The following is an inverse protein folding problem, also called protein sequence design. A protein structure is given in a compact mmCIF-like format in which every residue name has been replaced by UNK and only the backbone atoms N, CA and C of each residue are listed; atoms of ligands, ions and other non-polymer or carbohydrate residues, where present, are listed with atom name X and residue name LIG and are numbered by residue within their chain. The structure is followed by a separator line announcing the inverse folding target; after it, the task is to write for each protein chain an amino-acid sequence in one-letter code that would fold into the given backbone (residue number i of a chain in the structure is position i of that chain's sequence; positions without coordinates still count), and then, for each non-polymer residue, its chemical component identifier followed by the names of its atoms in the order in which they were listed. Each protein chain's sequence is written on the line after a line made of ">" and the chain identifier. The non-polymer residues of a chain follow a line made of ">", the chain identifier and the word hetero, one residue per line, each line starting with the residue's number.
data_IF_517101799651
#
_entry.id   IF_517101799651
#
_cell.length_a   1.000
_cell.length_b   1.000
_cell.length_c   1.000
_cell.angle_alpha   90.00
_cell.angle_beta   90.00
_cell.angle_gamma   90.00
#
_symmetry.space_group_name_H-M   'P 1'
#
loop_
_entity.id
_entity.type
_entity.pdbx_description
1 polymer ?
#
# COMPACT_ATOMS: atom_id res chain seq x y z
N UNK A 1 -23.61 -42.99 52.12
CA UNK A 1 -23.68 -42.63 50.60
C UNK A 1 -24.14 -40.92 50.62
N UNK A 2 -22.79 -40.52 50.53
CA UNK A 2 -22.43 -39.39 50.03
C UNK A 2 -21.71 -39.21 48.83
N UNK A 3 -22.41 -38.51 48.05
CA UNK A 3 -22.04 -37.71 46.43
C UNK A 3 -21.60 -36.85 46.35
N UNK A 4 -20.17 -36.73 46.50
CA UNK A 4 -19.31 -34.74 46.11
C UNK A 4 -19.49 -34.90 45.27
N UNK A 5 -19.82 -33.59 44.88
CA UNK A 5 -19.83 -33.08 43.06
C UNK A 5 -18.35 -32.18 43.57
N UNK A 6 -17.21 -32.95 42.48
CA UNK A 6 -16.20 -32.43 42.33
C UNK A 6 -15.74 -31.13 41.07
N UNK A 7 -16.13 -29.94 41.56
CA UNK A 7 -15.42 -29.06 40.25
C UNK A 7 -14.14 -29.29 39.95
N UNK A 8 -14.51 -29.61 38.52
CA UNK A 8 -12.52 -30.09 37.90
C UNK A 8 -12.63 -28.33 37.73
N UNK A 9 -11.50 -27.45 37.93
CA UNK A 9 -10.78 -26.58 37.64
C UNK A 9 -10.41 -26.77 36.22
N UNK A 10 -11.13 -26.20 35.35
CA UNK A 10 -10.32 -26.98 33.55
C UNK A 10 -9.32 -25.40 33.93
N UNK A 11 -8.13 -26.44 33.63
CA UNK A 11 -6.85 -24.86 33.02
C UNK A 11 -6.83 -24.95 31.76
N UNK A 12 -7.23 -23.48 31.34
CA UNK A 12 -7.38 -23.37 30.00
C UNK A 12 -5.18 -23.35 30.23
N UNK A 13 -5.28 -24.30 29.30
CA UNK A 13 -3.72 -24.19 29.05
C UNK A 13 -3.73 -23.37 27.73
N UNK A 14 -3.52 -22.09 27.46
CA UNK A 14 -3.28 -21.37 26.62
C UNK A 14 -2.08 -22.02 25.73
N UNK A 15 -2.65 -22.61 24.75
CA UNK A 15 -1.44 -23.64 23.65
C UNK A 15 -0.54 -22.97 23.06
N UNK A 16 0.59 -22.83 22.90
CA UNK A 16 1.40 -21.67 22.74
C UNK A 16 1.30 -21.88 21.18
N UNK A 17 0.75 -21.04 20.87
CA UNK A 17 1.09 -20.30 19.28
C UNK A 17 2.29 -20.38 18.74
N UNK A 18 2.61 -21.34 17.71
CA UNK A 18 3.64 -21.65 17.17
C UNK A 18 4.87 -20.87 17.27
N UNK A 19 5.97 -20.56 18.03
CA UNK A 19 6.85 -19.82 17.72
C UNK A 19 7.33 -19.66 16.17
N UNK A 20 7.09 -18.86 15.72
CA UNK A 20 7.99 -18.52 14.34
C UNK A 20 9.18 -18.07 15.39
N UNK A 21 10.22 -18.76 14.42
CA UNK A 21 11.85 -18.45 14.77
C UNK A 21 12.08 -17.36 14.11
N UNK A 22 12.86 -16.13 15.32
CA UNK A 22 12.94 -14.94 14.94
C UNK A 22 13.13 -14.77 13.69
N UNK A 23 12.67 -14.22 13.07
CA UNK A 23 12.59 -13.40 11.45
C UNK A 23 12.26 -12.10 11.78
N UNK A 24 13.51 -11.79 13.21
CA UNK A 24 14.46 -10.06 12.77
C UNK A 24 14.29 -9.49 11.71
N UNK A 25 13.51 -8.87 10.96
CA UNK A 25 14.17 -8.06 9.95
C UNK A 25 15.42 -7.44 10.05
N UNK A 26 16.70 -7.75 10.21
CA UNK A 26 17.99 -6.89 10.96
C UNK A 26 18.77 -6.67 9.67
N UNK A 27 18.33 -6.62 8.28
CA UNK A 27 19.07 -6.20 7.48
C UNK A 27 18.55 -5.04 6.35
N UNK A 28 18.46 -4.12 5.90
CA UNK A 28 18.12 -3.21 5.29
C UNK A 28 17.55 -3.59 3.64
N UNK A 29 16.69 -3.38 3.11
CA UNK A 29 16.72 -3.32 1.48
C UNK A 29 17.78 -3.18 0.68
N UNK A 30 18.81 -2.43 0.89
CA UNK A 30 19.71 -1.69 0.53
C UNK A 30 21.25 -2.04 1.07
N UNK A 31 22.11 -2.66 0.73
CA UNK A 31 23.37 -2.79 1.62
C UNK A 31 24.11 -1.76 2.10
N UNK A 32 24.49 -1.98 3.14
CA UNK A 32 25.13 -0.79 3.83
C UNK A 32 24.15 0.21 4.54
N UNK A 33 22.99 0.01 4.68
CA UNK A 33 22.07 1.11 5.37
C UNK A 33 21.67 0.56 6.43
N UNK A 34 21.14 0.85 7.83
CA UNK A 34 20.35 0.52 8.94
C UNK A 34 19.04 0.15 8.71
N UNK A 35 19.04 -1.18 9.28
CA UNK A 35 17.34 -1.38 9.37
C UNK A 35 16.40 -0.27 9.49
N UNK A 36 15.54 -0.25 9.78
CA UNK A 36 14.56 0.98 10.09
C UNK A 36 13.20 0.40 9.64
N UNK A 37 12.13 0.96 10.57
CA UNK A 37 10.79 0.65 10.60
C UNK A 37 9.85 1.79 10.62
N UNK A 38 9.19 1.78 10.04
CA UNK A 38 8.18 3.07 9.97
C UNK A 38 6.55 2.64 10.75
N UNK A 39 6.01 3.58 11.08
CA UNK A 39 4.68 3.49 11.99
C UNK A 39 3.77 4.85 11.97
N UNK A 40 2.55 4.52 11.99
CA UNK A 40 1.78 5.30 11.94
C UNK A 40 1.06 5.21 10.96
N UNK A 41 0.14 4.50 10.27
CA UNK A 41 -1.26 3.69 10.17
C UNK A 41 -1.99 4.97 10.20
N UNK A 42 -2.38 5.65 8.57
CA UNK A 42 -3.65 6.51 8.80
C UNK A 42 -3.18 7.87 8.64
N UNK A 43 -4.35 8.51 9.89
CA UNK A 43 -3.99 9.67 10.51
C UNK A 43 -2.92 10.12 11.22
N UNK A 44 -2.52 8.99 12.08
CA UNK A 44 -1.00 9.12 12.92
C UNK A 44 -0.19 9.54 12.35
N UNK A 45 0.68 10.22 13.42
CA UNK A 45 1.91 10.77 13.29
C UNK A 45 2.78 9.39 12.40
N UNK A 46 3.58 9.78 11.56
CA UNK A 46 4.49 9.03 10.74
C UNK A 46 5.68 9.20 11.80
N UNK A 47 5.86 8.00 11.95
CA UNK A 47 7.45 7.57 12.99
C UNK A 47 8.57 6.60 11.98
N UNK A 48 9.76 7.05 12.53
CA UNK A 48 10.65 6.14 12.61
C UNK A 48 11.47 5.55 13.16
N UNK A 49 11.72 4.18 13.71
CA UNK A 49 12.43 3.60 14.29
C UNK A 49 13.71 3.31 13.51
N UNK A 50 15.26 4.00 13.78
CA UNK A 50 16.38 3.04 13.04
C UNK A 50 17.73 3.46 14.03
N UNK A 51 18.47 2.48 14.23
CA UNK A 51 19.30 3.03 14.99
C UNK A 51 19.57 3.95 16.25
N UNK A 52 18.56 2.83 17.41
CA UNK A 52 18.58 3.42 18.54
C UNK A 52 17.69 4.56 18.60
N UNK A 53 17.41 5.20 17.47
CA UNK A 53 16.37 6.47 17.40
C UNK A 53 14.79 6.25 17.07
N UNK A 54 13.97 7.22 17.85
CA UNK A 54 12.57 7.08 17.42
C UNK A 54 12.27 8.40 17.17
N UNK A 55 12.06 8.87 15.37
CA UNK A 55 12.22 10.00 15.26
C UNK A 55 10.87 10.29 14.32
N UNK A 56 10.43 11.39 14.08
CA UNK A 56 9.41 11.59 12.84
C UNK A 56 9.69 11.80 11.68
N UNK A 57 8.68 11.13 11.00
CA UNK A 57 9.15 10.14 9.72
C UNK A 57 9.27 11.25 8.70
N UNK A 58 8.36 12.54 8.91
CA UNK A 58 7.94 13.39 7.75
C UNK A 58 9.18 14.72 8.29
N UNK A 59 9.99 14.74 9.42
CA UNK A 59 10.49 16.14 10.01
C UNK A 59 12.10 15.49 9.75
N UNK A 60 12.34 14.47 10.66
CA UNK A 60 13.80 13.84 11.17
C UNK A 60 13.78 14.31 12.28
N UNK A 61 12.91 15.02 12.72
CA UNK A 61 13.16 15.20 14.65
C UNK A 61 13.42 13.67 15.40
N UNK A 62 14.02 13.95 16.19
CA UNK A 62 14.31 13.04 17.16
C UNK A 62 13.63 13.24 18.45
N UNK A 63 12.44 11.96 18.12
CA UNK A 63 11.43 11.84 19.10
C UNK A 63 12.32 11.31 21.32
N UNK A 64 13.12 10.09 20.58
CA UNK A 64 13.76 9.57 21.81
C UNK A 64 14.69 8.96 20.65
N UNK A 65 15.99 8.68 21.98
CA UNK A 65 17.41 8.07 21.53
C UNK A 65 17.97 7.15 22.67
N UNK A 66 18.23 5.83 22.39
CA UNK A 66 18.48 5.01 23.30
C UNK A 66 19.61 4.01 22.84
N UNK A 67 20.68 3.92 23.61
CA UNK A 67 22.10 3.28 23.60
C UNK A 67 21.51 1.96 23.75
N UNK A 68 21.25 1.28 22.18
CA UNK A 68 20.91 -0.13 22.09
C UNK A 68 21.98 -1.08 21.89
N UNK A 69 21.81 -2.23 22.62
CA UNK A 69 23.13 -3.30 22.12
C UNK A 69 22.19 -3.88 21.03
N UNK A 70 20.92 -3.96 20.15
CA UNK A 70 20.52 -4.61 19.68
C UNK A 70 19.01 -4.35 19.57
N UNK A 71 18.18 -4.52 17.97
CA UNK A 71 17.28 -4.29 18.02
C UNK A 71 16.46 -5.66 17.00
N UNK A 72 15.52 -6.06 17.68
CA UNK A 72 14.46 -7.07 16.51
C UNK A 72 13.18 -6.30 16.22
N UNK A 73 13.49 -6.10 14.83
CA UNK A 73 12.20 -5.88 14.09
C UNK A 73 10.91 -6.62 13.25
N UNK A 74 10.11 -6.80 13.75
CA UNK A 74 8.83 -7.85 13.33
C UNK A 74 8.11 -6.95 12.70
N UNK A 75 7.99 -6.63 11.61
CA UNK A 75 6.91 -6.41 10.46
C UNK A 75 5.38 -6.68 10.78
N UNK A 76 5.39 -8.15 10.30
CA UNK A 76 4.20 -8.52 10.80
C UNK A 76 3.45 -8.36 12.35
N UNK A 77 4.34 -7.74 12.97
CA UNK A 77 3.69 -7.88 14.48
C UNK A 77 3.55 -6.47 14.51
N UNK A 78 3.88 -5.38 13.63
CA UNK A 78 4.11 -3.84 14.12
C UNK A 78 4.84 -4.02 15.04
N UNK A 79 6.04 -4.41 15.22
CA UNK A 79 6.68 -4.22 16.71
C UNK A 79 7.88 -4.22 16.15
N UNK A 80 8.85 -2.96 17.14
CA UNK A 80 10.45 -3.01 17.25
C UNK A 80 10.52 -3.42 19.03
N UNK A 81 11.38 -3.98 19.06
CA UNK A 81 11.98 -4.43 20.28
C UNK A 81 13.35 -4.12 20.56
N UNK A 82 14.04 -3.35 21.14
CA UNK A 82 14.96 -2.94 22.19
C UNK A 82 15.77 -3.26 22.84
N UNK A 83 16.97 -4.15 23.04
CA UNK A 83 17.69 -4.51 23.85
C UNK A 83 18.55 -3.53 24.65
N UNK A 84 18.97 -3.02 25.79
CA UNK A 84 19.19 -1.51 26.19
C UNK A 84 20.54 -1.98 26.89
N UNK A 85 21.84 -1.66 26.33
CA UNK A 85 23.48 -1.68 26.70
C UNK A 85 23.62 -1.11 28.51
N UNK A 86 22.42 -0.47 28.84
CA UNK A 86 22.31 0.09 30.26
C UNK A 86 21.77 -0.90 31.06
N UNK A 87 20.24 -1.71 30.50
CA UNK A 87 19.39 -2.13 31.29
C UNK A 87 19.06 -3.09 31.04
N UNK A 88 18.82 -4.11 31.18
CA UNK A 88 18.49 -5.70 31.08
C UNK A 88 16.69 -5.66 30.79
N UNK A 89 16.16 -4.79 30.85
CA UNK A 89 14.22 -4.40 30.58
C UNK A 89 14.70 -4.01 28.95
N UNK A 90 13.91 -4.28 28.60
CA UNK A 90 14.14 -3.93 26.82
C UNK A 90 12.88 -2.96 26.45
N UNK A 91 12.97 -2.27 25.49
CA UNK A 91 12.11 -0.81 25.11
C UNK A 91 11.84 -1.70 24.30
N UNK A 92 10.10 -1.61 23.86
CA UNK A 92 9.24 -2.05 22.78
C UNK A 92 8.42 -0.75 22.53
N UNK A 93 8.52 -0.67 21.19
CA UNK A 93 7.44 0.22 19.98
C UNK A 93 6.53 -0.88 19.36
N UNK A 94 5.50 -0.03 19.22
CA UNK A 94 4.18 -1.22 18.63
C UNK A 94 3.10 -0.35 18.24
N UNK A 95 2.46 -1.24 17.33
CA UNK A 95 1.62 -0.42 16.46
C UNK A 95 0.22 -1.30 16.53
N UNK A 96 -1.35 -0.63 17.16
CA UNK A 96 -2.45 -1.58 16.67
C UNK A 96 -3.27 -0.88 16.45
N UNK A 97 -4.36 -1.06 16.15
CA UNK A 97 -5.34 -0.43 15.87
C UNK A 97 -6.38 1.05 16.95
N UNK A 98 -5.66 1.26 18.00
CA UNK A 98 -5.58 2.46 18.74
C UNK A 98 -5.11 3.21 17.98
N UNK A 99 -3.29 3.13 18.71
CA UNK A 99 -1.92 3.96 18.17
C UNK A 99 -1.11 3.40 17.96
N UNK A 100 0.51 4.20 18.13
CA UNK A 100 1.19 3.90 18.28
C UNK A 100 1.77 4.27 19.46
N UNK A 101 2.90 2.87 20.50
CA UNK A 101 2.87 3.16 21.71
C UNK A 101 4.38 2.61 22.15
N UNK A 102 4.67 3.25 23.48
CA UNK A 102 5.81 2.82 23.83
C UNK A 102 6.12 2.60 25.28
N UNK A 103 6.72 1.23 25.36
CA UNK A 103 7.04 0.75 26.65
C UNK A 103 8.50 0.89 27.06
N UNK A 104 8.26 1.69 28.13
CA UNK A 104 9.45 1.62 28.14
C UNK A 104 9.62 1.68 30.08
N UNK A 105 10.12 1.16 31.05
CA UNK A 105 10.39 0.50 32.36
C UNK A 105 9.18 0.09 33.01
N UNK A 106 8.45 -0.55 32.24
CA UNK A 106 6.95 -1.48 33.13
C UNK A 106 6.00 -0.09 32.68
N UNK A 107 6.30 1.15 31.57
CA UNK A 107 5.20 2.02 31.28
C UNK A 107 4.81 1.94 29.95
N UNK A 108 3.66 2.05 29.39
CA UNK A 108 3.27 2.03 28.15
C UNK A 108 2.39 3.66 27.70
N UNK A 109 2.96 4.14 27.15
CA UNK A 109 2.67 5.70 26.79
C UNK A 109 1.88 5.33 25.46
N UNK A 110 0.73 6.46 24.69
CA UNK A 110 0.68 6.40 23.55
C UNK A 110 1.63 7.66 22.54
N UNK A 111 2.57 7.11 22.11
CA UNK A 111 2.84 8.45 20.77
C UNK A 111 1.94 9.02 19.87
N UNK A 112 1.18 7.95 19.47
CA UNK A 112 0.19 8.81 18.40
C UNK A 112 -1.25 7.90 18.37
N UNK A 113 -2.47 8.36 19.08
CA UNK A 113 -3.43 7.57 18.67
C UNK A 113 -4.46 8.40 17.63
N UNK A 114 -4.74 7.30 17.11
CA UNK A 114 -6.21 7.17 15.71
C UNK A 114 -6.52 6.11 15.63
N UNK A 115 -7.56 5.32 15.40
CA UNK A 115 -8.41 4.61 15.20
C UNK A 115 -8.22 4.16 13.60
N UNK A 116 -7.81 2.70 13.31
CA UNK A 116 -7.54 2.20 11.85
C UNK A 116 -7.61 0.44 12.35
N UNK A 117 -8.43 0.27 10.73
CA UNK A 117 -8.90 -1.42 10.93
C UNK A 117 -7.72 -2.28 10.64
N UNK A 118 -7.18 -2.89 11.49
CA UNK A 118 -5.88 -3.65 11.22
C UNK A 118 -6.70 -5.50 11.23
N UNK A 119 -7.29 -5.91 10.10
CA UNK A 119 -7.15 -7.34 10.20
C UNK A 119 -5.89 -8.23 10.50
N UNK A 120 -5.87 -9.34 11.14
CA UNK A 120 -4.92 -10.23 11.07
C UNK A 120 -4.81 -11.11 9.83
N UNK A 121 -5.69 -11.22 9.19
CA UNK A 121 -5.94 -12.16 7.57
C UNK A 121 -5.84 -13.63 7.70
N UNK A 122 -6.42 -14.23 9.36
CA UNK A 122 -6.20 -15.32 9.37
C UNK A 122 -7.71 -15.78 9.24
N UNK A 123 -8.10 -16.64 8.12
CA UNK A 123 -9.40 -17.16 7.67
C UNK A 123 -9.28 -18.57 7.19
N UNK A 124 -8.48 -19.44 7.38
CA UNK A 124 -8.61 -20.52 7.39
C UNK A 124 -8.34 -20.80 5.88
N UNK A 125 -8.16 -20.35 5.29
CA UNK A 125 -7.70 -20.41 3.70
C UNK A 125 -6.54 -20.00 3.42
N UNK A 126 -6.07 -19.50 4.16
CA UNK A 126 -3.73 -18.47 3.91
C UNK A 126 -3.06 -19.14 4.78
N UNK A 127 -2.39 -19.34 4.96
CA UNK A 127 -1.46 -20.16 5.70
C UNK A 127 -0.38 -18.51 6.60
N UNK A 128 -0.15 -18.91 7.40
CA UNK A 128 0.58 -18.03 8.38
C UNK A 128 1.42 -16.87 7.64
N UNK A 129 2.03 -17.65 6.60
CA UNK A 129 3.76 -16.91 6.01
C UNK A 129 2.66 -15.73 5.11
N UNK A 130 1.34 -16.36 4.49
CA UNK A 130 0.62 -15.18 3.66
C UNK A 130 -0.13 -13.97 4.66
N UNK A 131 -0.90 -14.40 5.09
CA UNK A 131 -1.21 -13.89 6.38
C UNK A 131 -0.10 -12.52 6.97
N UNK A 132 1.06 -13.24 7.37
CA UNK A 132 2.02 -12.19 7.85
C UNK A 132 2.24 -11.22 6.52
N UNK A 133 2.54 -11.96 5.48
CA UNK A 133 2.86 -10.84 4.36
C UNK A 133 1.60 -9.70 4.07
N UNK A 134 0.11 -10.13 4.07
CA UNK A 134 -0.79 -9.27 4.10
C UNK A 134 -0.86 -7.76 5.66
N UNK A 135 -0.60 -8.72 6.28
CA UNK A 135 -0.28 -7.90 7.39
C UNK A 135 0.80 -6.17 7.08
N UNK A 136 2.10 -6.98 6.53
CA UNK A 136 2.83 -5.55 6.06
C UNK A 136 2.79 -4.79 5.00
N UNK A 137 1.63 -5.75 3.91
CA UNK A 137 1.34 -4.75 2.88
C UNK A 137 0.19 -3.78 2.91
N UNK A 138 -0.52 -4.41 4.02
CA UNK A 138 -1.73 -3.15 4.55
C UNK A 138 -0.67 -2.16 5.15
N UNK A 139 0.08 -2.26 6.41
CA UNK A 139 0.63 -1.57 6.44
C UNK A 139 1.97 -0.63 5.52
N UNK A 140 2.38 -0.86 4.90
CA UNK A 140 2.57 -0.27 3.76
C UNK A 140 1.68 1.15 3.06
N UNK A 141 0.61 0.18 2.62
CA UNK A 141 -0.53 0.96 1.92
C UNK A 141 -1.09 2.07 3.22
N UNK A 142 -1.02 1.79 4.21
CA UNK A 142 -1.94 2.99 5.69
C UNK A 142 -0.93 3.61 5.60
N UNK A 143 0.18 3.54 5.75
CA UNK A 143 1.88 4.24 6.30
C UNK A 143 1.30 5.84 4.82
N UNK A 144 1.28 4.94 4.05
CA UNK A 144 1.03 6.24 2.87
C UNK A 144 -0.09 7.44 2.83
N UNK A 145 -1.36 6.87 3.96
CA UNK A 145 -2.09 7.82 3.88
C UNK A 145 -1.99 9.29 4.78
N UNK A 146 -1.85 10.18 4.15
CA UNK A 146 -0.80 11.19 5.16
C UNK A 146 -2.19 12.51 4.87
N UNK A 147 -2.54 12.98 5.93
CA UNK A 147 -3.72 14.53 6.04
C UNK A 147 -4.96 13.50 5.09
N UNK A 148 -5.52 12.12 5.48
CA UNK A 148 -6.33 11.83 4.58
C UNK A 148 -6.59 11.81 2.80
N UNK A 149 -5.01 11.91 2.53
CA UNK A 149 -4.79 11.68 1.34
C UNK A 149 -3.67 10.35 0.79
N UNK A 150 -4.10 9.67 -0.17
CA UNK A 150 -3.37 8.19 -0.49
C UNK A 150 -1.99 8.74 -1.49
N UNK A 151 -1.21 8.84 -0.44
CA UNK A 151 0.35 9.27 -1.55
C UNK A 151 0.91 7.57 -1.91
N UNK A 152 1.31 7.92 -3.28
CA UNK A 152 2.54 6.98 -3.67
C UNK A 152 3.75 5.99 -2.91
N UNK A 153 4.09 7.42 -2.22
CA UNK A 153 5.12 7.08 -0.61
C UNK A 153 5.23 8.78 -0.57
N UNK A 154 4.73 8.58 0.77
CA UNK A 154 4.64 10.33 1.58
C UNK A 154 5.97 11.04 1.53
N UNK A 155 6.98 10.35 1.13
CA UNK A 155 8.49 11.01 1.77
C UNK A 155 9.06 11.73 0.21
N UNK A 156 8.36 10.98 -0.92
CA UNK A 156 9.29 11.57 -1.93
C UNK A 156 7.84 11.86 -3.02
N UNK A 157 6.67 11.62 -2.87
CA UNK A 157 5.35 12.35 -3.50
C UNK A 157 4.53 13.39 -2.21
N UNK A 158 4.26 13.97 -3.07
CA UNK A 158 3.48 15.52 -2.87
C UNK A 158 1.67 15.26 -2.69
N UNK A 159 1.61 14.88 -3.85
CA UNK A 159 0.14 14.62 -4.33
C UNK A 159 -0.16 13.49 -4.63
N UNK A 160 -1.32 12.75 -4.56
CA UNK A 160 -2.12 11.49 -4.88
C UNK A 160 -2.29 11.16 -6.30
N UNK A 161 -1.80 10.50 -6.63
CA UNK A 161 -1.95 9.97 -8.70
C UNK A 161 -2.84 9.49 -8.18
N UNK A 162 -3.91 9.42 -9.15
CA UNK A 162 -5.06 8.65 -9.44
C UNK A 162 -5.06 7.15 -9.50
N UNK A 163 -3.81 6.42 -10.24
CA UNK A 163 -3.52 5.37 -10.63
C UNK A 163 -3.33 4.94 -9.27
N UNK A 164 -2.51 5.39 -7.93
CA UNK A 164 -1.71 4.54 -7.03
C UNK A 164 -2.98 4.70 -5.99
N UNK A 165 -3.70 5.98 -5.78
CA UNK A 165 -4.70 5.98 -5.36
C UNK A 165 -6.11 5.14 -5.51
N UNK A 166 -6.24 4.54 -6.39
CA UNK A 166 -7.65 3.66 -6.68
C UNK A 166 -7.36 2.25 -6.83
N UNK A 167 -5.72 1.95 -6.59
CA UNK A 167 -5.50 0.54 -6.20
C UNK A 167 -5.15 0.52 -4.49
N UNK A 168 -4.73 1.68 -4.09
CA UNK A 168 -4.73 1.89 -2.81
C UNK A 168 -6.39 1.48 -2.08
N UNK A 169 -7.41 2.20 -2.72
CA UNK A 169 -9.00 2.51 -2.13
C UNK A 169 -9.59 1.31 -2.85
N UNK A 170 -8.66 0.26 -3.41
CA UNK A 170 -9.77 -1.66 -3.65
C UNK A 170 -8.81 -2.27 -2.45
N UNK A 171 -7.48 -2.22 -1.84
CA UNK A 171 -7.44 -2.51 -0.35
C UNK A 171 -7.99 -1.78 0.79
N UNK A 172 -8.08 -0.73 0.59
CA UNK A 172 -8.83 0.05 1.78
C UNK A 172 -10.44 -0.26 1.95
N UNK A 173 -10.79 -0.51 0.85
CA UNK A 173 -11.72 -1.29 0.44
C UNK A 173 -12.75 -2.73 0.72
N UNK A 174 -11.20 -3.75 0.80
CA UNK A 174 -11.48 -4.77 1.37
C UNK A 174 -11.12 -4.89 2.71
N UNK A 175 -10.70 -4.10 3.68
CA UNK A 175 -10.14 -3.69 4.92
C UNK A 175 -10.52 -3.37 5.90
N UNK A 176 -11.71 -2.71 5.36
CA UNK A 176 -12.68 -1.54 6.14
C UNK A 176 -11.62 -0.11 6.60
N UNK A 177 -11.42 0.62 5.84
CA UNK A 177 -10.39 1.72 5.66
C UNK A 177 -10.98 2.89 4.97
N UNK A 178 -12.23 2.75 4.50
CA UNK A 178 -12.15 3.99 2.68
C UNK A 178 -12.00 5.03 3.62
N UNK A 179 -13.08 5.01 4.87
CA UNK A 179 -13.03 6.20 5.49
C UNK A 179 -11.99 7.16 6.04
N UNK A 180 -10.78 6.74 5.70
CA UNK A 180 -9.46 7.55 5.77
C UNK A 180 -9.20 8.42 4.64
N UNK A 181 -9.46 8.53 3.77
CA UNK A 181 -9.55 8.70 2.34
C UNK A 181 -10.94 9.40 1.70
N UNK A 182 -12.11 8.86 2.48
CA UNK A 182 -13.47 9.17 2.09
C UNK A 182 -13.30 11.33 1.84
N UNK A 183 -12.83 11.96 2.60
CA UNK A 183 -12.91 13.69 2.28
C UNK A 183 -11.88 13.66 1.70
N UNK A 184 -11.14 13.17 0.90
CA UNK A 184 -10.34 13.66 -0.51
C UNK A 184 -10.99 13.55 -1.53
N UNK A 185 -12.03 11.96 -1.37
CA UNK A 185 -12.57 11.72 -2.81
C UNK A 185 -13.65 12.39 -2.83
N UNK A 186 -14.19 12.63 -1.85
CA UNK A 186 -15.51 13.95 -1.89
C UNK A 186 -15.16 15.22 -2.13
N UNK A 187 -13.99 15.81 -2.12
CA UNK A 187 -13.19 17.13 -2.27
C UNK A 187 -12.48 17.20 -3.79
N UNK A 188 -12.52 15.83 -4.90
CA UNK A 188 -12.07 16.18 -5.92
C UNK A 188 -13.08 16.88 -7.15
N UNK A 189 -12.81 17.74 -7.81
CA UNK A 189 -12.70 18.42 -8.85
C UNK A 189 -12.70 18.05 -10.16
N UNK A 190 -11.32 17.71 -10.34
CA UNK A 190 -10.23 17.72 -11.16
C UNK A 190 -10.47 15.97 -12.15
N UNK A 191 -10.68 15.74 -13.19
CA UNK A 191 -10.67 14.65 -14.31
C UNK A 191 -9.70 13.92 -14.03
N UNK A 192 -8.44 14.78 -14.27
CA UNK A 192 -6.56 14.66 -14.07
C UNK A 192 -5.89 15.11 -12.93
N UNK A 193 -5.07 13.75 -12.36
CA UNK A 193 -4.42 14.79 -10.77
C UNK A 193 -2.85 15.28 -11.85
N UNK A 194 -2.64 15.34 -13.17
CA UNK A 194 -1.87 15.86 -13.72
C UNK A 194 -0.46 15.87 -12.95
N UNK A 195 -0.37 14.97 -12.36
CA UNK A 195 1.10 14.29 -11.81
C UNK A 195 1.95 14.18 -12.27
N UNK A 196 1.96 13.56 -14.24
CA UNK A 196 2.96 12.99 -14.79
C UNK A 196 3.01 14.22 -15.91
N UNK A 197 3.65 15.71 -15.49
CA UNK A 197 4.51 16.15 -15.78
C UNK A 197 3.21 17.45 -16.96
N UNK A 198 2.19 17.22 -16.12
CA UNK A 198 0.57 18.16 -16.44
C UNK A 198 0.00 17.70 -17.52
N UNK A 199 0.57 16.43 -17.99
CA UNK A 199 0.07 15.30 -18.40
C UNK A 199 -2.08 15.25 -18.07
N UNK A 200 -2.65 15.32 -19.23
CA UNK A 200 -4.41 14.57 -19.06
C UNK A 200 -4.31 12.91 -19.58
N UNK A 201 -4.09 12.20 -18.64
CA UNK A 201 -3.84 10.78 -19.35
C UNK A 201 -5.01 10.05 -18.61
N UNK A 202 -5.90 9.89 -19.86
CA UNK A 202 -7.30 8.95 -20.21
C UNK A 202 -7.42 7.84 -18.98
N UNK A 203 -6.79 7.07 -18.24
CA UNK A 203 -7.10 6.35 -17.62
C UNK A 203 -7.41 6.95 -16.53
N UNK A 204 -7.13 7.94 -15.72
CA UNK A 204 -7.28 8.79 -14.70
C UNK A 204 -8.67 8.97 -14.63
N UNK A 205 -9.65 8.82 -15.96
CA UNK A 205 -10.86 9.31 -15.97
C UNK A 205 -11.49 7.89 -15.36
N UNK A 206 -11.37 7.16 -15.84
CA UNK A 206 -11.77 5.40 -15.04
C UNK A 206 -11.37 5.37 -13.60
N UNK A 207 -10.20 5.64 -13.38
CA UNK A 207 -10.16 5.77 -12.04
C UNK A 207 -10.67 6.20 -10.76
N UNK A 208 -10.97 7.98 -11.54
CA UNK A 208 -11.49 8.72 -10.45
C UNK A 208 -13.21 8.27 -10.88
N UNK A 209 -13.43 8.03 -11.29
CA UNK A 209 -15.21 7.01 -11.13
C UNK A 209 -15.50 6.20 -10.34
N UNK A 210 -14.28 4.90 -10.46
CA UNK A 210 -14.21 3.98 -9.41
C UNK A 210 -13.66 4.96 -7.72
N UNK A 211 -12.86 6.14 -8.03
CA UNK A 211 -12.60 6.41 -6.33
C UNK A 211 -13.79 6.99 -6.15
N UNK A 212 -14.78 7.85 -6.56
CA UNK A 212 -16.14 8.42 -6.42
C UNK A 212 -17.32 7.43 -5.79
N UNK A 213 -16.83 6.15 -6.32
CA UNK A 213 -18.06 5.05 -6.27
C UNK A 213 -17.79 4.55 -4.93
N UNK A 214 -16.41 4.47 -3.92
CA UNK A 214 -16.53 4.19 -2.68
C UNK A 214 -17.34 4.98 -1.91
N UNK A 215 -17.27 6.40 -1.79
CA UNK A 215 -17.71 7.20 -1.02
C UNK A 215 -19.27 7.83 -1.66
N UNK A 216 -19.58 8.36 -2.69
CA UNK A 216 -20.82 8.87 -3.55
C UNK A 216 -21.34 8.26 -4.58
N UNK A 217 -22.23 8.55 -5.55
CA UNK A 217 -23.08 8.51 -6.56
C UNK A 217 -22.50 9.05 -7.52
N UNK A 218 -23.82 8.83 -8.77
CA UNK A 218 -23.09 9.68 -10.04
C UNK A 218 -23.90 11.29 -10.19
N UNK A 219 -24.34 11.24 -8.58
CA UNK A 219 -24.37 13.03 -8.82
C UNK A 219 -23.02 13.91 -7.88
N UNK A 220 -22.16 13.15 -7.51
CA UNK A 220 -21.03 13.80 -7.24
C UNK A 220 -20.38 14.71 -8.49
N UNK A 221 -20.10 16.13 -8.18
CA UNK A 221 -19.99 17.22 -9.47
C UNK A 221 -18.57 16.44 -10.07
N UNK A 222 -17.75 15.68 -9.63
CA UNK A 222 -16.33 14.98 -10.41
C UNK A 222 -16.63 14.09 -11.82
N UNK A 223 -18.12 13.66 -11.87
CA UNK A 223 -18.46 12.17 -12.70
C UNK A 223 -19.00 13.21 -13.73
N UNK A 224 -19.88 14.37 -13.64
CA UNK A 224 -20.19 14.85 -14.55
C UNK A 224 -18.87 15.87 -15.38
N UNK A 225 -17.65 16.22 -14.81
CA UNK A 225 -16.30 16.43 -15.59
C UNK A 225 -15.82 15.41 -16.25
N UNK A 226 -15.33 14.15 -15.63
CA UNK A 226 -15.14 12.97 -16.58
C UNK A 226 -15.84 12.49 -17.70
N UNK A 227 -17.16 12.89 -17.21
CA UNK A 227 -17.61 11.79 -18.46
C UNK A 227 -17.41 13.28 -19.61
N UNK A 228 -18.06 14.76 -19.56
CA UNK A 228 -17.50 15.46 -20.09
C UNK A 228 -16.03 15.74 -20.92
N UNK A 229 -15.05 15.30 -20.22
CA UNK A 229 -13.85 15.27 -20.80
C UNK A 229 -13.29 13.91 -21.28
N UNK A 230 -13.97 13.26 -21.05
CA UNK A 230 -13.97 11.66 -21.70
C UNK A 230 -14.25 11.68 -23.25
N UNK A 231 -15.09 12.13 -23.77
CA UNK A 231 -15.53 12.75 -24.79
C UNK A 231 -14.19 13.61 -26.01
N UNK A 232 -13.58 14.13 -24.88
CA UNK A 232 -12.55 14.68 -25.80
C UNK A 232 -11.33 14.06 -26.16
N UNK A 233 -11.27 12.94 -25.52
CA UNK A 233 -10.47 11.76 -25.60
C UNK A 233 -10.87 10.40 -26.31
N UNK A 234 -12.19 10.28 -27.26
CA UNK A 234 -12.89 9.58 -27.78
C UNK A 234 -12.52 9.47 -29.47
N UNK A 235 -12.06 8.26 -29.91
CA UNK A 235 -11.42 7.92 -30.80
C UNK A 235 -12.64 6.69 -31.80
N UNK A 236 -13.56 7.21 -32.13
CA UNK A 236 -15.05 5.70 -32.36
C UNK A 236 -15.28 5.82 -31.09
N UNK A 237 -15.48 4.46 -30.73
CA UNK A 237 -16.31 4.01 -29.60
C UNK A 237 -15.01 3.59 -28.07
N UNK A 238 -13.87 4.18 -28.27
CA UNK A 238 -13.08 4.04 -27.56
C UNK A 238 -12.17 5.18 -26.56
N UNK A 239 -11.50 5.50 -25.69
CA UNK A 239 -10.91 6.35 -25.44
C UNK A 239 -9.28 6.02 -26.09
N UNK A 240 -8.77 7.45 -26.32
CA UNK A 240 -7.25 7.34 -26.75
C UNK A 240 -6.29 9.02 -26.02
N UNK A 241 -5.04 8.75 -26.33
CA UNK A 241 -4.17 9.49 -25.53
C UNK A 241 -3.14 8.75 -25.18
N UNK A 242 -2.23 9.36 -24.25
CA UNK A 242 -1.23 8.71 -23.94
C UNK A 242 -1.57 9.00 -21.96
N UNK A 243 -0.88 7.70 -21.70
CA UNK A 243 -0.39 7.24 -20.66
C UNK A 243 0.91 7.02 -20.31
N UNK A 244 1.70 7.41 -18.96
CA UNK A 244 3.31 7.03 -18.70
C UNK A 244 3.88 7.62 -20.67
N UNK A 245 3.62 9.11 -21.20
CA UNK A 245 3.92 9.29 -22.38
C UNK A 245 3.56 8.20 -23.42
N UNK A 246 2.89 7.49 -23.84
CA UNK A 246 2.77 6.33 -24.58
C UNK A 246 1.33 5.92 -24.88
N UNK A 247 0.78 5.59 -25.82
CA UNK A 247 -0.73 5.33 -25.77
C UNK A 247 -1.03 4.08 -25.75
N UNK A 248 -2.42 3.84 -24.69
CA UNK A 248 -2.36 2.84 -23.99
C UNK A 248 -4.36 3.10 -24.18
N UNK A 249 -4.74 2.72 -25.26
CA UNK A 249 -6.01 2.83 -25.87
C UNK A 249 -7.24 1.67 -24.70
N UNK A 250 -6.36 0.38 -24.84
CA UNK A 250 -7.25 -1.23 -24.36
C UNK A 250 -7.15 -0.37 -23.12
N UNK A 251 -5.66 -0.07 -22.11
CA UNK A 251 -5.85 0.03 -20.81
C UNK A 251 -6.81 1.36 -20.35
N UNK A 252 -7.07 2.26 -21.26
CA UNK A 252 -7.71 3.67 -20.52
C UNK A 252 -9.22 3.28 -20.59
N UNK A 253 -9.72 2.84 -21.58
CA UNK A 253 -10.77 2.11 -21.80
C UNK A 253 -11.23 0.95 -21.16
N UNK A 254 -10.49 0.42 -20.74
CA UNK A 254 -11.05 -1.03 -19.63
C UNK A 254 -10.91 -0.13 -17.95
N UNK A 255 -10.24 0.64 -17.53
CA UNK A 255 -10.59 1.67 -16.52
C UNK A 255 -11.55 2.63 -16.44
N UNK A 256 -12.28 2.90 -17.60
CA UNK A 256 -13.58 4.06 -18.08
C UNK A 256 -14.85 3.11 -17.79
N UNK A 257 -14.88 1.94 -18.44
CA UNK A 257 -15.87 0.83 -17.95
C UNK A 257 -15.69 0.34 -16.68
N UNK A 258 -15.08 -0.02 -16.21
CA UNK A 258 -14.68 0.00 -14.89
C UNK A 258 -15.57 0.90 -13.91
N UNK A 259 -14.82 2.26 -13.75
CA UNK A 259 -15.35 3.02 -13.54
C UNK A 259 -16.78 3.69 -13.55
N UNK A 260 -17.55 3.43 -14.91
CA UNK A 260 -18.96 3.58 -14.85
C UNK A 260 -19.36 2.53 -14.64
N UNK A 261 -19.45 1.65 -14.55
CA UNK A 261 -20.08 0.11 -14.19
C UNK A 261 -19.96 0.46 -12.54
N UNK A 262 -18.70 0.66 -11.56
CA UNK A 262 -18.88 0.71 -10.22
C UNK A 262 -19.76 1.90 -9.97
N UNK A 263 -20.63 3.32 -10.50
CA UNK A 263 -21.09 3.74 -10.21
C UNK A 263 -22.66 4.14 -11.38
N UNK A 264 -22.97 2.19 -11.49
CA UNK A 264 -24.17 2.44 -12.35
C UNK A 264 -24.12 3.18 -13.68
N UNK A 265 -23.48 3.61 -13.87
CA UNK A 265 -23.82 4.65 -15.36
C UNK A 265 -23.63 3.58 -16.64
N UNK A 266 -24.44 4.28 -17.61
CA UNK A 266 -24.72 3.46 -19.03
C UNK A 266 -22.62 3.74 -19.39
N UNK A 267 -22.74 2.53 -20.05
CA UNK A 267 -21.20 1.95 -20.90
C UNK A 267 -21.73 2.03 -22.21
N UNK A 268 -21.65 2.83 -22.96
CA UNK A 268 -21.33 3.05 -24.06
C UNK A 268 -19.62 2.84 -24.73
N UNK A 269 -18.39 2.22 -24.38
CA UNK A 269 -17.41 2.59 -24.64
C UNK A 269 -17.09 0.77 -25.28
N UNK A 270 -16.78 1.00 -26.10
CA UNK A 270 -15.85 -0.53 -26.77
C UNK A 270 -14.68 -0.50 -26.74
N UNK A 271 -13.69 -1.57 -25.82
CA UNK A 271 -12.68 -2.16 -25.89
C UNK A 271 -11.42 -2.39 -26.91
N UNK A 272 -10.97 -1.81 -27.70
CA UNK A 272 -10.08 -1.62 -29.03
C UNK A 272 -9.55 -2.90 -28.97
N UNK A 273 -9.45 -3.70 -29.77
CA UNK A 273 -8.90 -4.90 -30.42
C UNK A 273 -7.01 -4.73 -31.04
N UNK A 274 -6.50 -4.02 -29.55
CA UNK A 274 -4.88 -3.58 -30.60
C UNK A 274 -4.14 -3.68 -29.87
N UNK A 275 -2.54 -4.22 -29.43
CA UNK A 275 -1.63 -4.32 -29.00
C UNK A 275 -1.82 -3.04 -28.01
N UNK A 276 -1.66 -3.45 -26.74
CA UNK A 276 -1.26 -2.35 -25.60
C UNK A 276 -0.60 -2.79 -24.74
N UNK A 277 0.49 -2.48 -24.20
CA UNK A 277 1.36 -2.91 -23.19
C UNK A 277 0.80 -2.92 -21.68
N UNK A 278 -0.15 -2.20 -21.38
CA UNK A 278 -1.09 -1.78 -20.15
C UNK A 278 -2.09 -2.69 -20.26
N UNK A 279 -2.51 -3.04 -21.35
CA UNK A 279 -3.50 -3.99 -20.80
C UNK A 279 -3.13 -5.20 -20.24
N UNK A 280 -2.32 -6.15 -19.82
CA UNK A 280 -1.88 -6.68 -19.04
C UNK A 280 -2.21 -6.51 -17.55
N UNK A 281 -1.77 -4.95 -17.43
CA UNK A 281 -1.83 -4.70 -15.84
C UNK A 281 -3.33 -4.34 -15.14
N UNK A 282 -4.47 -4.64 -16.23
CA UNK A 282 -5.80 -4.14 -15.77
C UNK A 282 -6.07 -5.69 -15.43
N UNK A 283 -6.16 -6.15 -14.44
CA UNK A 283 -6.57 -7.84 -14.22
C UNK A 283 -8.16 -8.31 -13.99
N UNK A 284 -8.53 -7.21 -12.95
CA UNK A 284 -9.96 -7.14 -12.71
C UNK A 284 -11.02 -7.70 -13.16
N UNK A 285 -11.10 -7.47 -14.53
CA UNK A 285 -11.75 -7.55 -15.56
C UNK A 285 -11.59 -7.75 -16.83
N UNK A 286 -12.36 -7.59 -17.95
CA UNK A 286 -11.79 -7.54 -19.70
C UNK A 286 -10.70 -8.44 -20.14
N UNK A 287 -10.65 -9.83 -19.42
CA UNK A 287 -8.87 -10.30 -19.23
C UNK A 287 -9.13 -10.97 -21.09
N UNK A 288 -10.17 -11.02 -21.51
CA UNK A 288 -10.75 -11.32 -23.19
C UNK A 288 -10.23 -10.66 -23.67
N UNK A 289 -10.56 -9.24 -23.51
CA UNK A 289 -10.18 -8.26 -24.60
C UNK A 289 -8.89 -7.93 -24.46
N UNK A 290 -7.86 -8.86 -25.10
CA UNK A 290 -6.30 -8.52 -24.99
C UNK A 290 -5.52 -8.85 -26.51
N UNK A 291 -5.33 -8.02 -27.09
CA UNK A 291 -3.85 -8.92 -28.10
C UNK A 291 -2.64 -9.08 -27.07
N UNK A 292 -2.75 -10.38 -27.42
CA UNK A 292 -0.99 -10.40 -26.67
C UNK A 292 -0.06 -9.76 -27.01
N UNK A 293 0.79 -9.24 -26.38
CA UNK A 293 1.84 -8.37 -26.31
C UNK A 293 3.18 -9.27 -26.10
N UNK A 294 4.73 -9.04 -26.24
CA UNK A 294 5.49 -9.61 -26.04
C UNK A 294 6.04 -9.83 -24.47
N UNK A 295 4.63 -9.49 -23.53
CA UNK A 295 5.14 -9.38 -22.30
C UNK A 295 5.77 -8.31 -21.85
N UNK A 296 5.72 -7.87 -20.23
CA UNK A 296 6.25 -6.79 -20.39
C UNK A 296 8.04 -6.86 -19.89
N UNK A 297 8.82 -6.26 -20.08
CA UNK A 297 10.21 -6.25 -20.06
C UNK A 297 10.92 -5.91 -18.93
N UNK A 298 12.05 -7.36 -18.74
CA UNK A 298 12.45 -7.89 -17.70
C UNK A 298 13.13 -6.15 -16.79
N UNK A 299 13.26 -5.79 -17.40
CA UNK A 299 14.19 -4.14 -16.95
C UNK A 299 12.82 -3.48 -16.42
N UNK A 300 12.15 -3.43 -16.63
CA UNK A 300 10.64 -2.62 -15.83
C UNK A 300 10.14 -2.87 -14.60
N UNK A 301 10.44 -4.64 -14.60
CA UNK A 301 10.16 -5.49 -13.43
C UNK A 301 11.01 -5.25 -12.27
N UNK A 302 12.54 -4.46 -12.57
CA UNK A 302 13.59 -4.23 -11.54
C UNK A 302 13.02 -2.42 -10.72
N UNK A 303 12.75 -1.47 -11.56
CA UNK A 303 12.18 -0.27 -11.43
C UNK A 303 11.00 0.25 -10.44
N UNK A 304 10.05 -0.65 -11.78
CA UNK A 304 8.16 -0.77 -11.46
C UNK A 304 7.53 -2.33 -10.72
N UNK A 305 8.21 -2.88 -9.64
CA UNK A 305 7.54 -3.90 -9.78
C UNK A 305 6.10 -4.44 -9.62
N UNK A 306 4.91 -3.21 -9.56
CA UNK A 306 4.00 -3.35 -9.74
C UNK A 306 3.40 -3.62 -10.87
N UNK A 307 4.16 -3.20 -11.86
CA UNK A 307 3.73 -3.97 -13.25
C UNK A 307 3.65 -4.99 -13.47
N UNK A 308 5.13 -6.16 -13.27
CA UNK A 308 5.33 -7.19 -13.61
C UNK A 308 4.22 -8.00 -12.35
N UNK A 309 4.09 -7.95 -10.72
CA UNK A 309 2.93 -8.23 -10.49
C UNK A 309 1.46 -8.10 -11.47
N UNK A 310 1.18 -6.83 -11.45
CA UNK A 310 -0.70 -6.56 -11.96
C UNK A 310 -0.73 -7.42 -12.91
N UNK A 311 1.07 -8.06 -13.95
CA UNK A 311 0.57 -8.77 -15.58
C UNK A 311 0.73 -10.13 -15.07
N UNK A 312 1.63 -10.17 -13.87
CA UNK A 312 1.60 -12.28 -13.06
C UNK A 312 -0.28 -12.57 -13.10
N UNK A 313 -0.74 -11.37 -11.97
CA UNK A 313 -1.80 -11.00 -11.36
C UNK A 313 -2.85 -11.59 -12.88
N UNK A 314 -3.19 -10.74 -13.94
CA UNK A 314 -3.87 -10.87 -15.08
C UNK A 314 -3.23 -12.22 -15.98
N UNK A 315 -2.47 -12.41 -15.79
CA UNK A 315 -2.23 -14.08 -16.42
C UNK A 315 -2.26 -15.18 -15.59
N UNK A 316 -2.40 -14.92 -14.18
CA UNK A 316 -2.87 -16.06 -13.27
C UNK A 316 -1.56 -16.99 -13.18
N UNK A 317 -0.42 -16.14 -13.16
CA UNK A 317 0.62 -17.05 -13.23
C UNK A 317 1.19 -17.06 -11.14
N UNK A 318 0.94 -17.83 -10.98
CA UNK A 318 1.69 -18.18 -9.31
C UNK A 318 2.76 -17.31 -9.00
N UNK A 319 2.04 -16.60 -7.70
CA UNK A 319 3.12 -15.63 -7.17
C UNK A 319 4.42 -16.09 -6.60
N UNK A 320 5.66 -15.84 -6.82
CA UNK A 320 6.60 -16.19 -5.71
C UNK A 320 6.84 -15.15 -4.35
N UNK A 321 6.60 -15.72 -3.57
CA UNK A 321 6.51 -15.06 -2.06
C UNK A 321 7.74 -14.60 -1.68
N UNK A 322 7.79 -13.33 -1.41
CA UNK A 322 9.22 -12.41 -0.86
C UNK A 322 9.07 -12.46 0.11
N UNK A 323 10.33 -12.97 0.87
CA UNK A 323 10.67 -12.82 2.17
C UNK A 323 9.90 -11.95 2.97
N UNK A 324 9.63 -12.38 4.47
CA UNK A 324 8.99 -11.61 5.43
C UNK A 324 9.97 -11.14 5.78
N UNK A 325 10.22 -9.51 4.84
CA UNK A 325 11.05 -8.33 5.34
C UNK A 325 10.20 -7.24 5.39
N UNK A 326 11.18 -6.12 5.84
CA UNK A 326 10.47 -4.91 5.26
C UNK A 326 11.64 -3.19 4.94
N UNK A 327 10.93 -2.88 3.93
CA UNK A 327 9.73 -3.02 3.26
C UNK A 327 9.62 -4.06 2.29
N UNK A 328 8.25 -4.28 2.03
CA UNK A 328 8.51 -5.40 1.15
C UNK A 328 8.19 -4.81 -0.19
N UNK A 329 7.97 -3.62 -0.26
CA UNK A 329 6.90 -2.79 -1.45
C UNK A 329 8.42 -1.77 -2.27
N UNK A 330 8.54 -1.41 -3.17
CA UNK A 330 8.85 -0.58 -3.33
C UNK A 330 8.83 -0.07 -4.85
N UNK A 331 9.62 1.57 -5.27
CA UNK A 331 9.54 2.14 -6.42
C UNK A 331 11.05 2.15 -6.93
N UNK A 332 11.69 2.63 -8.11
CA UNK A 332 12.85 3.12 -8.14
C UNK A 332 12.73 4.13 -9.99
N UNK A 333 13.47 4.68 -10.18
CA UNK A 333 13.84 5.90 -10.98
C UNK A 333 12.62 6.68 -11.69
N UNK A 334 12.02 6.55 -10.80
CA UNK A 334 10.61 7.22 -11.62
C UNK A 334 10.79 8.65 -11.63
N UNK A 335 9.93 9.33 -12.20
CA UNK A 335 10.65 10.59 -12.90
C UNK A 335 10.08 11.75 -12.13
N UNK A 336 8.50 11.55 -11.73
CA UNK A 336 8.53 12.71 -10.80
C UNK A 336 8.48 12.27 -9.06
N UNK A 337 9.41 11.38 -8.53
CA UNK A 337 9.85 11.11 -7.35
C UNK A 337 10.90 12.44 -6.73
N UNK A 338 10.80 13.03 -5.99
CA UNK A 338 11.76 13.78 -5.18
C UNK A 338 12.69 12.64 -4.35
N UNK A 339 13.14 12.22 -4.44
CA UNK A 339 14.44 11.48 -3.85
C UNK A 339 15.23 11.74 -2.86
N UNK A 340 15.44 12.86 -2.77
CA UNK A 340 15.96 13.65 -1.51
C UNK A 340 15.06 13.61 0.09
N UNK A 341 14.06 13.25 -0.53
CA UNK A 341 12.89 12.54 1.15
C UNK A 341 13.29 11.38 1.18
N UNK A 342 14.23 10.61 0.62
CA UNK A 342 14.75 9.52 0.93
C UNK A 342 15.78 9.61 2.06
N UNK A 343 16.34 10.47 2.02
CA UNK A 343 17.31 11.26 3.11
C UNK A 343 17.63 10.78 4.46
N UNK A 344 16.37 10.84 5.19
CA UNK A 344 15.46 10.33 6.60
C UNK A 344 15.75 9.04 6.42
N UNK A 345 15.60 8.33 5.69
CA UNK A 345 15.97 6.73 5.85
C UNK A 345 17.49 6.54 5.91
N UNK A 346 18.43 7.22 4.44
CA UNK A 346 19.57 6.42 4.11
C UNK A 346 19.82 7.17 2.83
N UNK A 347 21.65 7.40 2.81
CA UNK A 347 21.78 8.18 1.63
C UNK A 347 22.01 7.06 0.52
N UNK A 348 21.62 5.54 0.64
CA UNK A 348 22.24 5.01 -0.44
C UNK A 348 20.67 4.78 -1.15
N UNK A 349 19.80 4.79 -0.19
CA UNK A 349 18.06 5.05 -1.22
C UNK A 349 17.94 6.73 -2.25
N UNK A 350 18.60 7.53 -1.54
CA UNK A 350 18.43 8.46 -2.61
C UNK A 350 19.79 8.24 -3.66
N UNK A 351 20.80 7.65 -3.77
CA UNK A 351 22.08 7.64 -4.70
C UNK A 351 21.32 6.32 -5.86
N UNK A 352 20.38 5.04 -5.10
CA UNK A 352 20.21 4.00 -5.64
C UNK A 352 18.33 4.64 -6.21
N UNK A 353 18.03 5.94 -6.26
CA UNK A 353 16.74 6.28 -6.58
C UNK A 353 15.71 5.40 -6.50
N UNK A 354 15.53 5.34 -4.97
CA UNK A 354 14.94 3.88 -4.16
C UNK A 354 14.05 4.59 -3.48
N UNK A 355 12.72 4.59 -3.84
CA UNK A 355 11.69 4.75 -2.37
C UNK A 355 11.02 3.58 -2.24
N UNK A 356 10.86 3.15 -0.56
CA UNK A 356 10.53 1.89 -0.22
C UNK A 356 10.08 2.48 1.39
N UNK A 357 8.46 2.03 1.45
CA UNK A 357 7.39 1.26 0.68
C UNK A 357 6.63 2.39 -0.37
N UNK A 358 5.92 1.62 -1.37
CA UNK A 358 5.52 1.93 -2.38
C UNK A 358 4.12 1.90 -2.67
N UNK A 359 3.22 2.29 -2.42
CA UNK A 359 1.38 1.73 -2.50
C UNK A 359 0.91 1.23 -3.61
N UNK A 360 1.28 1.59 -5.10
CA UNK A 360 0.69 1.11 -6.03
C UNK A 360 1.39 -0.76 -5.82
N UNK A 361 2.85 -1.08 -5.63
CA UNK A 361 3.49 -2.14 -5.47
C UNK A 361 3.12 -3.01 -4.29
N UNK A 362 2.57 -2.33 -3.31
CA UNK A 362 2.23 -2.64 -2.32
C UNK A 362 0.64 -3.46 -2.52
N UNK A 363 -0.48 -2.74 -2.80
CA UNK A 363 -1.69 -2.62 -3.42
C UNK A 363 -1.95 -4.20 -4.04
N UNK A 364 -1.11 -3.87 -5.57
CA UNK A 364 -0.95 -4.92 -6.42
C UNK A 364 -0.59 -6.61 -5.43
N UNK A 365 0.55 -6.44 -5.03
CA UNK A 365 0.82 -7.43 -3.84
C UNK A 365 -0.06 -8.13 -3.21
N UNK A 366 -0.93 -7.12 -2.31
CA UNK A 366 -1.60 -7.61 -1.30
C UNK A 366 -3.44 -7.95 -2.09
N UNK A 367 -3.56 -7.45 -3.12
CA UNK A 367 -4.73 -8.15 -4.02
C UNK A 367 -4.96 -9.26 -4.66
N UNK A 368 -3.57 -9.66 -5.24
CA UNK A 368 -3.20 -10.80 -5.89
C UNK A 368 -3.09 -11.70 -4.59
N UNK A 369 -2.34 -11.77 -3.28
CA UNK A 369 -2.07 -12.37 -2.13
C UNK A 369 -3.21 -12.85 -1.52
N UNK A 370 -4.31 -11.65 -1.74
CA UNK A 370 -5.97 -11.73 -1.02
C UNK A 370 -7.04 -12.74 -2.00
N UNK A 371 -6.50 -13.12 -3.11
CA UNK A 371 -7.71 -13.84 -3.76
C UNK A 371 -7.21 -15.51 -3.86
#
# INVERSE_FOLDING_TARGET
>A
MARTLLFLALILTTLPCPQFAADSATTSMIPGEPAFFLFGCGPRQKLMYRGGELLDARTGEVLKRWSVASAAIRPAELTVTLTLTTSNQPVVISEDAEGVWLEENGRRASVSAAPVTLPDFIDGKRDATTAALLRILHHEILLNVVDGKPLPNFMVYRTPWYRDAAMMAMVLARTGNVDLIKEWILGLREPFDRNNAGQREPDNLGQALYLVSLVADAKHPLVAAVLKEAESFRAGDHLTGNSDFAPHPVYQTKWMKFGLRALGLPDAWKIPLVEDSYSPLFWMDYRDHHVGTAGFVSQGRQAYPYLGWASDHFYGKKPTLPAVAFPLSWEADASQADYRGMSLVGANYVSARLCAPHTWHAAEMFLYLSE
#
